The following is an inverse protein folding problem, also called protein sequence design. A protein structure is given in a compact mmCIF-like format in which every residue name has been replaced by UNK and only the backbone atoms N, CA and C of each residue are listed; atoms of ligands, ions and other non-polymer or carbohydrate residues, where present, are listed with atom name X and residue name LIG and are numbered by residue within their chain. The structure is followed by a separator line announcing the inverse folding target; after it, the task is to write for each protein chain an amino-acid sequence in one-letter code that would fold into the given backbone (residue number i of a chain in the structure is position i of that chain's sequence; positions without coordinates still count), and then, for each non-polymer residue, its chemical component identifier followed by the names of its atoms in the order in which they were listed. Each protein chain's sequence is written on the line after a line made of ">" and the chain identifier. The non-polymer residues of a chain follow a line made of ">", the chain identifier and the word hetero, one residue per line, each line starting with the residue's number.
data_IF_838844686627
#
_entry.id   IF_838844686627
#
_cell.length_a   1.000
_cell.length_b   1.000
_cell.length_c   1.000
_cell.angle_alpha   90.00
_cell.angle_beta   90.00
_cell.angle_gamma   90.00
#
_symmetry.space_group_name_H-M   'P 1'
#
loop_
_entity.id
_entity.type
_entity.pdbx_description
1 polymer ?
#
# COMPACT_ATOMS: atom_id res chain seq x y z
N UNK A 1 15.12 -5.78 33.10
CA UNK A 1 14.04 -6.11 32.80
C UNK A 1 13.40 -4.94 32.20
N UNK A 2 13.63 -4.82 31.10
CA UNK A 2 13.22 -3.67 30.01
C UNK A 2 12.07 -4.28 29.53
N UNK A 3 10.95 -3.59 29.60
CA UNK A 3 9.75 -3.74 28.79
C UNK A 3 9.73 -2.54 27.80
N UNK A 4 9.90 -3.15 26.74
CA UNK A 4 9.95 -2.25 25.49
C UNK A 4 8.52 -2.68 25.14
N UNK A 5 7.98 -1.55 25.65
CA UNK A 5 6.47 -1.17 24.78
C UNK A 5 6.92 -0.58 23.57
N UNK A 6 7.12 -0.80 22.76
CA UNK A 6 7.32 -0.34 21.42
C UNK A 6 5.66 -0.29 20.91
N UNK A 7 4.88 0.40 21.29
CA UNK A 7 3.62 1.24 20.42
C UNK A 7 4.08 2.18 19.69
N UNK A 8 5.19 1.17 18.75
CA UNK A 8 5.50 1.80 17.32
C UNK A 8 4.67 2.17 16.59
N UNK A 9 3.44 2.63 16.70
CA UNK A 9 2.22 2.84 15.33
C UNK A 9 2.80 3.34 13.96
N UNK A 10 3.81 2.38 13.88
CA UNK A 10 3.97 2.70 12.13
C UNK A 10 3.05 1.75 11.17
N UNK A 11 2.20 2.34 11.48
CA UNK A 11 1.15 2.45 10.16
C UNK A 11 2.49 2.53 9.01
N UNK A 12 2.26 1.49 8.13
CA UNK A 12 2.97 1.57 6.93
C UNK A 12 2.04 1.87 6.05
N UNK A 13 2.42 2.57 4.92
CA UNK A 13 1.38 3.12 3.79
C UNK A 13 0.67 1.87 2.76
N UNK A 14 1.55 1.05 3.09
CA UNK A 14 0.81 -0.37 2.40
C UNK A 14 -0.71 -0.48 2.54
N UNK A 15 -1.27 -0.68 1.25
CA UNK A 15 -2.60 -0.94 1.18
C UNK A 15 -3.02 -2.46 1.25
N UNK A 16 -3.55 -2.74 2.44
CA UNK A 16 -4.04 -4.34 2.64
C UNK A 16 -5.51 -4.80 2.06
N UNK A 17 -6.05 -5.85 1.69
CA UNK A 17 -7.29 -6.12 1.43
C UNK A 17 -7.83 -7.03 2.27
N UNK A 18 -8.98 -6.94 3.08
CA UNK A 18 -9.57 -7.66 4.18
C UNK A 18 -9.56 -9.11 3.84
N UNK A 19 -9.52 -10.29 3.94
CA UNK A 19 -9.83 -11.12 3.20
C UNK A 19 -10.43 -11.98 4.05
N UNK A 20 -10.77 -12.17 5.23
CA UNK A 20 -11.63 -12.67 6.61
C UNK A 20 -11.81 -11.72 7.48
N UNK A 21 -12.75 -11.56 8.11
CA UNK A 21 -13.21 -11.25 9.51
C UNK A 21 -13.93 -12.60 10.52
N UNK A 22 -13.35 -12.88 11.51
CA UNK A 22 -13.64 -13.74 12.43
C UNK A 22 -13.64 -12.81 13.85
N UNK A 23 -14.66 -13.04 14.79
CA UNK A 23 -14.79 -12.56 16.00
C UNK A 23 -14.98 -14.20 16.97
N UNK A 24 -13.65 -13.63 17.99
CA UNK A 24 -13.56 -14.68 18.79
C UNK A 24 -13.52 -13.81 19.90
N UNK A 25 -14.26 -14.54 20.88
CA UNK A 25 -15.10 -14.10 22.36
C UNK A 25 -15.03 -12.89 22.75
N UNK A 26 -15.89 -12.36 21.72
CA UNK A 26 -16.04 -11.06 21.55
C UNK A 26 -15.39 -9.77 21.16
N UNK A 27 -14.30 -10.16 20.37
CA UNK A 27 -13.13 -8.96 20.17
C UNK A 27 -13.16 -9.26 17.92
N UNK A 28 -13.34 -8.21 17.57
CA UNK A 28 -12.92 -8.77 16.11
C UNK A 28 -11.60 -8.95 15.29
N UNK A 29 -11.41 -10.04 15.11
CA UNK A 29 -10.10 -10.22 14.21
C UNK A 29 -9.58 -10.11 12.60
N UNK A 30 -9.34 -9.68 11.98
CA UNK A 30 -9.18 -9.67 10.54
C UNK A 30 -7.93 -10.10 10.27
N UNK A 31 -8.06 -11.12 9.05
CA UNK A 31 -7.28 -11.58 8.36
C UNK A 31 -6.84 -10.66 6.79
N UNK A 32 -5.55 -10.17 7.19
CA UNK A 32 -5.21 -9.20 5.82
C UNK A 32 -4.91 -10.18 4.48
N UNK A 33 -4.37 -9.83 3.54
CA UNK A 33 -3.96 -9.86 1.99
C UNK A 33 -3.17 -9.18 1.75
N UNK A 34 -1.67 -8.72 1.16
CA UNK A 34 -1.55 -8.28 0.30
C UNK A 34 -1.80 -7.64 -0.97
N UNK A 35 -1.58 -6.59 -1.85
CA UNK A 35 -2.39 -6.45 -3.04
C UNK A 35 -2.31 -7.48 -4.08
N UNK A 36 -1.26 -8.72 -4.13
CA UNK A 36 -1.15 -9.81 -4.78
C UNK A 36 -1.92 -11.11 -4.65
N UNK A 37 -2.80 -11.01 -3.59
CA UNK A 37 -3.81 -11.82 -2.80
C UNK A 37 -2.62 -12.93 -2.11
N UNK A 38 -1.31 -12.08 -1.65
CA UNK A 38 -0.60 -13.14 -0.75
C UNK A 38 -1.28 -13.11 0.57
N UNK A 39 -1.87 -14.24 1.45
CA UNK A 39 -2.39 -13.71 2.94
C UNK A 39 -0.62 -13.21 3.91
N UNK A 40 -1.24 -12.14 4.42
CA UNK A 40 -0.84 -12.04 5.51
C UNK A 40 -0.33 -13.21 6.91
N UNK A 41 1.22 -13.45 7.42
CA UNK A 41 0.36 -14.56 8.51
C UNK A 41 0.71 -13.63 9.65
N UNK A 42 -0.54 -13.34 10.49
CA UNK A 42 -1.17 -12.61 11.14
C UNK A 42 -2.37 -12.61 11.67
N UNK A 43 -3.17 -11.83 12.80
CA UNK A 43 -4.54 -11.76 12.87
C UNK A 43 -4.80 -10.09 13.61
N UNK A 44 -5.05 -9.45 12.70
CA UNK A 44 -5.18 -7.28 13.17
C UNK A 44 -6.45 -7.41 13.93
N UNK A 45 -6.47 -6.82 14.87
CA UNK A 45 -7.50 -6.06 15.69
C UNK A 45 -8.20 -4.90 14.92
N UNK A 46 -9.09 -4.80 15.01
CA UNK A 46 -9.95 -3.30 14.26
C UNK A 46 -8.99 -2.00 14.67
N UNK A 47 -8.66 -1.83 15.71
CA UNK A 47 -7.64 -0.45 16.15
C UNK A 47 -6.43 -0.47 15.15
N UNK A 48 -6.08 -1.89 14.83
CA UNK A 48 -4.86 -2.04 14.07
C UNK A 48 -4.97 -1.45 12.42
N UNK A 49 -5.96 -1.28 12.18
CA UNK A 49 -6.08 -1.07 10.62
C UNK A 49 -7.09 -0.32 10.93
N UNK A 50 -6.62 1.19 9.93
CA UNK A 50 -7.33 2.23 9.31
C UNK A 50 -8.27 1.48 8.08
N UNK A 51 -9.44 1.95 7.93
CA UNK A 51 -10.48 1.97 6.45
C UNK A 51 -10.06 2.56 5.75
N UNK A 52 -8.98 2.83 4.78
CA UNK A 52 -8.82 3.43 3.63
C UNK A 52 -10.11 3.43 2.47
N UNK A 53 -10.61 4.28 2.35
CA UNK A 53 -11.64 4.04 0.82
C UNK A 53 -10.93 4.79 -0.53
N UNK A 54 -10.27 3.74 -1.07
CA UNK A 54 -9.62 4.17 -2.06
C UNK A 54 -10.49 3.55 -3.41
N UNK A 55 -11.45 4.43 -4.26
CA UNK A 55 -12.29 4.71 -5.64
C UNK A 55 -10.84 3.64 -6.61
N UNK A 56 -11.10 2.91 -7.67
CA UNK A 56 -10.56 2.24 -8.68
C UNK A 56 -9.67 3.58 -9.38
N UNK A 57 -10.41 4.86 -9.54
CA UNK A 57 -9.56 5.86 -9.51
C UNK A 57 -8.62 6.91 -8.95
N UNK A 58 -8.46 6.34 -7.66
CA UNK A 58 -8.21 7.00 -6.72
C UNK A 58 -6.34 7.54 -6.92
N UNK A 59 -5.98 8.54 -6.75
CA UNK A 59 -4.73 9.28 -6.76
C UNK A 59 -3.52 8.42 -6.08
N UNK A 60 -2.46 7.48 -6.48
CA UNK A 60 -1.45 6.96 -5.85
C UNK A 60 -0.36 7.96 -5.78
N UNK A 61 0.41 8.16 -4.43
CA UNK A 61 1.69 8.86 -4.38
C UNK A 61 2.38 8.19 -5.02
N UNK A 62 3.99 8.51 -5.79
CA UNK A 62 4.89 8.02 -6.46
C UNK A 62 5.60 8.82 -4.99
N UNK A 63 6.63 7.61 -4.68
CA UNK A 63 7.71 7.87 -3.76
C UNK A 63 8.88 8.68 -4.80
N UNK A 64 9.36 7.87 -6.05
CA UNK A 64 10.26 8.37 -6.59
C UNK A 64 10.11 7.60 -8.00
N UNK A 65 10.57 8.20 -9.05
CA UNK A 65 10.56 7.63 -10.33
C UNK A 65 12.22 6.99 -10.75
N UNK A 66 12.18 5.98 -11.12
CA UNK A 66 13.35 4.67 -10.72
C UNK A 66 13.78 4.86 -12.43
N UNK A 67 13.14 4.72 -13.36
CA UNK A 67 13.67 4.55 -14.83
C UNK A 67 12.79 5.11 -15.79
N UNK A 68 13.17 5.72 -16.91
CA UNK A 68 12.59 5.56 -18.25
C UNK A 68 12.88 4.76 -19.00
N UNK A 69 11.87 4.42 -19.70
CA UNK A 69 12.00 3.73 -21.13
C UNK A 69 11.22 4.30 -21.91
N UNK A 70 11.45 3.95 -23.04
CA UNK A 70 11.01 4.28 -24.69
C UNK A 70 9.99 3.08 -25.11
N UNK A 71 8.98 2.96 -25.07
CA UNK A 71 8.41 1.79 -26.10
C UNK A 71 7.22 2.56 -26.84
N UNK A 72 7.56 1.88 -28.16
CA UNK A 72 6.55 1.97 -29.37
C UNK A 72 6.19 3.56 -29.81
N UNK A 73 7.05 4.09 -29.50
CA UNK A 73 6.46 5.79 -29.54
C UNK A 73 6.04 6.31 -28.25
N UNK A 74 5.83 5.42 -27.02
CA UNK A 74 5.57 6.40 -25.90
C UNK A 74 6.35 6.40 -24.72
N UNK A 75 6.23 7.39 -23.85
CA UNK A 75 7.36 7.60 -22.65
C UNK A 75 6.72 6.41 -21.55
N UNK A 76 7.33 5.89 -20.41
CA UNK A 76 6.94 4.92 -19.49
C UNK A 76 8.10 5.47 -18.47
N UNK A 77 7.52 5.91 -17.83
CA UNK A 77 8.10 5.34 -15.84
C UNK A 77 8.38 4.20 -15.06
N UNK A 78 9.55 3.44 -14.64
CA UNK A 78 9.06 2.47 -13.35
C UNK A 78 9.02 4.01 -12.37
N UNK A 79 7.75 3.73 -12.19
CA UNK A 79 7.45 4.41 -10.65
C UNK A 79 7.18 3.47 -9.48
N UNK A 80 7.83 3.78 -8.07
CA UNK A 80 7.92 3.69 -6.66
C UNK A 80 6.91 4.07 -6.15
N UNK A 81 5.72 3.12 -5.72
CA UNK A 81 5.09 3.73 -5.00
C UNK A 81 5.36 4.18 -3.05
N UNK A 82 4.70 5.17 -2.76
CA UNK A 82 5.21 5.70 -1.43
C UNK A 82 4.38 4.67 -0.66
N UNK A 83 5.85 4.56 0.26
CA UNK A 83 5.64 3.08 1.71
C UNK A 83 4.73 1.65 0.83
N UNK A 84 5.11 1.45 -0.35
CA UNK A 84 5.00 0.40 -1.17
C UNK A 84 6.76 -0.44 -1.14
N UNK A 85 6.88 -1.96 -1.32
CA UNK A 85 8.01 -2.23 -1.47
C UNK A 85 8.00 -2.36 -2.60
N UNK A 86 9.57 -2.51 -3.39
CA UNK A 86 9.71 -2.51 -4.87
C UNK A 86 9.49 -3.22 -5.56
N UNK A 87 8.60 -4.38 -5.02
CA UNK A 87 7.86 -5.34 -5.42
C UNK A 87 6.46 -5.13 -6.42
N UNK A 88 5.81 -3.78 -5.59
CA UNK A 88 5.12 -3.14 -6.74
C UNK A 88 4.86 -1.98 -7.52
N UNK A 89 6.92 -2.06 -7.86
CA UNK A 89 7.22 -0.70 -9.02
C UNK A 89 6.42 -1.39 -10.28
N UNK A 90 6.10 -0.23 -10.62
CA UNK A 90 4.87 -0.54 -11.88
C UNK A 90 5.61 0.57 -13.11
N UNK A 91 5.23 0.25 -14.59
CA UNK A 91 5.46 0.95 -16.01
C UNK A 91 4.60 1.76 -15.84
N UNK A 92 4.62 3.17 -15.47
CA UNK A 92 3.19 3.59 -16.01
C UNK A 92 3.53 4.83 -16.97
N UNK A 93 2.74 5.05 -18.00
CA UNK A 93 3.04 6.16 -19.36
C UNK A 93 3.06 7.64 -18.41
N UNK A 94 4.22 8.46 -18.81
CA UNK A 94 4.30 9.79 -18.55
C UNK A 94 2.54 10.35 -18.36
N UNK A 95 1.45 10.40 -19.31
CA UNK A 95 0.65 10.95 -19.78
C UNK A 95 0.10 10.81 -18.54
N UNK A 96 0.01 9.71 -17.57
CA UNK A 96 -0.98 9.40 -16.70
C UNK A 96 -0.16 9.80 -14.98
N UNK A 97 1.21 10.46 -15.09
CA UNK A 97 1.70 10.74 -14.07
C UNK A 97 2.15 12.13 -13.73
N UNK A 98 0.69 12.48 -13.28
CA UNK A 98 0.76 14.13 -12.87
C UNK A 98 1.52 14.56 -11.45
N UNK A 99 2.65 15.38 -11.80
CA UNK A 99 3.49 16.07 -10.95
C UNK A 99 2.50 17.27 -10.16
N UNK A 100 2.15 16.53 -8.82
CA UNK A 100 1.39 17.72 -8.05
C UNK A 100 2.22 18.89 -8.16
N UNK A 101 2.58 19.79 -8.55
CA UNK A 101 3.20 21.26 -8.62
C UNK A 101 2.33 22.12 -7.81
N UNK A 102 2.58 21.87 -6.24
CA UNK A 102 1.34 23.12 -5.70
C UNK A 102 1.70 24.16 -6.37
N UNK A 103 0.60 25.32 -6.68
CA UNK A 103 0.37 26.19 -6.78
C UNK A 103 0.44 27.28 -5.39
#
# INVERSE_FOLDING_TARGET
>A
MIFDRSYDEHFTREIFKISQRMRMQSICVYVIKDFMDQPVRGHFYESELQRVNKDEDALWFIEKKIKKRKLNGEVQWLVKFDGWPDKYNQWIPEKDITDAVEV
#
